data_IF_876523119850
#
_entry.id   IF_876523119850
#
_cell.length_a   1.000
_cell.length_b   1.000
_cell.length_c   1.000
_cell.angle_alpha   90.00
_cell.angle_beta   90.00
_cell.angle_gamma   90.00
#
_symmetry.space_group_name_H-M   'P 1'
#
loop_
_entity.id
_entity.type
_entity.pdbx_description
1 polymer ?
#
# COMPACT_ATOMS: atom_id res chain seq x y z
N UNK A 1 -6.22 -16.91 -5.51
CA UNK A 1 -5.20 -16.57 -4.51
C UNK A 1 -4.83 -15.56 -4.47
N UNK A 2 -5.50 -14.54 -5.06
CA UNK A 2 -5.32 -13.11 -5.03
C UNK A 2 -5.24 -12.22 -4.01
N UNK A 3 -6.80 -12.30 -2.84
CA UNK A 3 -7.26 -11.79 -1.74
C UNK A 3 -5.83 -11.63 -0.82
N UNK A 4 -4.57 -12.91 -0.42
CA UNK A 4 -3.66 -12.81 0.51
C UNK A 4 -2.93 -11.62 0.61
N UNK A 5 -3.04 -10.72 -1.00
CA UNK A 5 -2.13 -9.71 -1.07
C UNK A 5 -2.63 -8.56 0.19
N UNK A 6 -4.10 -8.74 0.39
CA UNK A 6 -4.68 -7.52 0.98
C UNK A 6 -4.63 -8.24 2.96
N UNK A 7 -4.09 -8.55 3.51
CA UNK A 7 -3.30 -9.32 4.67
C UNK A 7 -2.15 -9.08 5.04
N UNK A 8 -1.24 -8.87 4.00
CA UNK A 8 -0.05 -8.65 3.97
C UNK A 8 0.48 -6.99 4.18
N UNK A 9 0.47 -6.38 5.39
CA UNK A 9 1.03 -5.47 5.82
C UNK A 9 2.56 -4.65 4.85
N UNK A 10 3.19 -5.46 3.77
CA UNK A 10 4.19 -5.26 3.01
C UNK A 10 3.37 -4.87 1.67
N UNK A 11 1.97 -5.25 1.73
CA UNK A 11 1.30 -5.00 0.25
C UNK A 11 0.87 -3.31 0.09
N UNK A 12 0.52 -2.80 1.44
CA UNK A 12 -0.16 -1.11 1.61
C UNK A 12 1.30 -0.56 1.79
N UNK A 13 2.48 -1.23 2.95
CA UNK A 13 3.74 -0.27 2.53
C UNK A 13 4.61 0.16 1.59
N UNK A 14 4.26 -1.34 0.52
CA UNK A 14 4.90 -0.78 -0.93
C UNK A 14 4.39 0.16 -1.38
N UNK A 15 2.93 0.20 -1.36
CA UNK A 15 1.86 1.08 -1.72
C UNK A 15 2.13 2.44 -1.42
N UNK A 16 2.30 2.30 -0.14
CA UNK A 16 2.71 3.82 0.58
C UNK A 16 3.69 4.30 0.11
N UNK A 17 4.88 3.62 0.04
CA UNK A 17 6.17 4.51 -0.35
C UNK A 17 6.63 4.61 -1.71
N UNK A 18 5.84 4.10 -2.78
CA UNK A 18 5.41 4.48 -4.37
C UNK A 18 4.95 5.73 -4.41
N UNK A 19 3.83 6.34 -3.21
CA UNK A 19 2.85 7.14 -3.18
C UNK A 19 3.82 8.56 -3.10
N UNK A 20 4.72 8.15 -2.04
CA UNK A 20 5.45 9.33 -1.67
C UNK A 20 6.76 9.49 -2.51
N UNK A 21 7.25 8.61 -3.08
CA UNK A 21 8.35 8.52 -3.97
C UNK A 21 7.88 9.09 -5.34
N UNK A 22 6.52 8.60 -5.74
CA UNK A 22 6.05 9.38 -7.29
C UNK A 22 5.14 9.75 -7.32
N UNK A 23 5.04 10.91 -8.18
CA UNK A 23 3.58 11.94 -8.04
C UNK A 23 2.84 11.11 -9.96
N UNK A 24 1.67 11.26 -9.50
CA UNK A 24 0.96 10.63 -10.82
C UNK A 24 0.94 11.68 -11.83
N UNK A 25 0.88 12.28 -11.98
CA UNK A 25 2.20 13.35 -13.04
C UNK A 25 3.08 13.07 -13.90
N UNK A 26 3.91 12.24 -13.31
CA UNK A 26 5.50 12.28 -13.79
C UNK A 26 5.31 11.45 -15.33
N UNK A 27 6.09 11.61 -16.06
CA UNK A 27 6.28 11.76 -17.49
C UNK A 27 7.10 10.71 -17.88
N UNK A 28 6.91 9.55 -18.17
CA UNK A 28 7.87 8.64 -19.07
C UNK A 28 8.27 8.40 -20.51
N UNK A 29 9.08 7.61 -20.39
CA UNK A 29 9.59 7.71 -22.41
C UNK A 29 8.63 8.33 -23.32
N UNK A 30 9.54 9.53 -23.18
CA UNK A 30 9.20 11.37 -23.89
C UNK A 30 10.03 11.29 -25.05
N UNK A 31 10.93 10.13 -25.52
CA UNK A 31 11.75 10.03 -26.40
C UNK A 31 11.59 8.83 -27.46
N UNK A 32 10.53 8.27 -27.18
CA UNK A 32 9.59 7.46 -27.97
C UNK A 32 8.68 7.71 -28.76
N UNK A 33 8.60 7.80 -30.42
CA UNK A 33 7.66 8.05 -31.39
C UNK A 33 6.50 8.44 -30.66
N UNK A 34 5.98 7.45 -29.66
CA UNK A 34 4.49 7.54 -29.22
C UNK A 34 4.44 9.31 -27.96
N UNK A 35 5.67 9.79 -27.84
CA UNK A 35 5.23 10.84 -27.30
C UNK A 35 5.27 10.59 -25.70
N UNK A 36 5.41 11.92 -24.42
CA UNK A 36 5.28 11.19 -23.37
C UNK A 36 4.13 10.79 -22.68
N UNK A 37 4.54 9.59 -21.92
CA UNK A 37 3.44 8.43 -20.96
C UNK A 37 3.03 9.06 -19.97
N UNK A 38 2.21 8.91 -18.94
CA UNK A 38 1.85 9.31 -17.76
C UNK A 38 2.58 8.52 -17.08
N UNK A 39 2.65 8.13 -16.01
CA UNK A 39 3.65 6.91 -15.03
C UNK A 39 2.38 6.23 -15.12
N UNK A 40 1.20 6.58 -14.53
CA UNK A 40 -0.53 5.96 -14.30
C UNK A 40 -0.86 4.83 -15.11
N UNK A 41 -0.02 5.00 -16.48
CA UNK A 41 -0.30 4.27 -17.67
C UNK A 41 0.67 2.82 -17.79
N UNK A 42 1.02 2.86 -16.97
CA UNK A 42 2.06 1.55 -16.96
C UNK A 42 1.46 0.13 -16.28
N UNK A 43 1.40 -0.99 -16.54
CA UNK A 43 1.02 -1.94 -16.02
C UNK A 43 1.23 -1.85 -14.81
N UNK A 44 2.23 -1.93 -14.23
CA UNK A 44 3.03 -1.85 -13.23
C UNK A 44 2.29 -1.00 -11.83
N UNK A 45 1.61 -0.08 -12.37
CA UNK A 45 1.14 1.01 -11.39
C UNK A 45 -0.37 1.07 -11.71
N UNK A 46 -1.33 0.38 -12.77
CA UNK A 46 -2.43 0.67 -13.07
C UNK A 46 -3.23 0.00 -11.63
N UNK A 47 -2.81 -0.87 -10.67
CA UNK A 47 -3.48 -1.42 -9.71
C UNK A 47 -3.60 -0.68 -8.34
N UNK A 48 -2.51 0.60 -8.81
CA UNK A 48 -2.41 1.24 -7.49
C UNK A 48 -2.67 3.17 -8.33
N UNK A 49 -3.88 3.13 -7.52
CA UNK A 49 -4.23 4.66 -8.08
C UNK A 49 -3.24 5.84 -6.99
N UNK A 50 -2.35 6.59 -7.63
CA UNK A 50 -1.48 7.56 -7.26
C UNK A 50 -2.41 8.83 -6.07
N UNK A 51 -3.29 9.10 -6.26
CA UNK A 51 -4.22 10.30 -6.20
C UNK A 51 -4.64 9.34 -4.93
N UNK A 52 -4.04 9.77 -3.82
CA UNK A 52 -4.62 9.90 -2.43
C UNK A 52 -4.13 8.71 -1.34
N UNK A 53 -2.58 8.96 -0.79
CA UNK A 53 -2.12 8.03 0.08
C UNK A 53 -2.47 7.86 1.22
N UNK A 54 -4.04 9.33 1.64
CA UNK A 54 -4.25 8.49 2.94
C UNK A 54 -4.77 7.26 3.64
N UNK A 55 -5.39 6.81 2.25
CA UNK A 55 -5.88 5.87 2.62
C UNK A 55 -5.49 3.97 3.18
N UNK A 56 -4.27 4.60 2.69
CA UNK A 56 -3.10 3.15 3.15
C UNK A 56 -2.66 3.45 4.18
N UNK A 57 -2.62 4.83 4.88
CA UNK A 57 -1.55 5.43 6.21
C UNK A 57 -2.79 4.62 7.59
N UNK A 58 -4.61 4.61 6.76
CA UNK A 58 -5.32 4.36 7.89
C UNK A 58 -5.04 2.78 8.16
N UNK A 59 -5.40 1.93 6.85
CA UNK A 59 -5.06 0.67 7.05
C UNK A 59 -3.49 0.29 7.55
N UNK A 60 -2.78 0.51 7.30
CA UNK A 60 -1.47 0.19 8.40
C UNK A 60 -1.86 0.85 9.69
N UNK A 61 -2.19 1.64 10.16
CA UNK A 61 -2.91 1.88 11.52
C UNK A 61 -3.85 1.14 12.29
N UNK A 62 -4.71 0.91 11.62
CA UNK A 62 -6.01 -0.45 11.71
C UNK A 62 -5.40 -1.62 12.07
N UNK A 63 -4.36 -1.89 11.70
CA UNK A 63 -3.41 -3.69 11.14
C UNK A 63 -2.65 -3.75 12.36
N UNK A 64 -1.51 -2.13 12.84
CA UNK A 64 -1.25 -1.87 13.53
C UNK A 64 -1.60 -2.63 15.71
N UNK A 65 -3.29 -1.68 15.24
CA UNK A 65 -3.87 -1.71 16.46
C UNK A 65 -4.81 -3.27 16.84
N UNK A 66 -4.59 -3.71 15.21
CA UNK A 66 -5.56 -4.95 15.79
C UNK A 66 -4.63 -5.76 16.02
N UNK A 67 -2.77 -5.76 15.76
CA UNK A 67 -2.15 -6.65 16.39
C UNK A 67 -2.03 -6.46 17.21
N UNK A 68 -1.98 -5.50 17.80
CA UNK A 68 -1.76 -4.82 19.49
C UNK A 68 -2.94 -5.48 20.26
N UNK A 69 -4.13 -5.28 19.89
CA UNK A 69 -5.44 -6.11 20.80
C UNK A 69 -5.31 -7.76 20.55
N UNK A 70 -4.79 -8.21 19.52
CA UNK A 70 -4.67 -9.84 19.57
C UNK A 70 -3.19 -10.24 20.38
N UNK A 71 -2.48 -9.12 20.54
CA UNK A 71 -1.55 -9.63 21.56
C UNK A 71 -1.54 -9.05 22.92
N UNK A 72 -2.47 -8.36 23.35
CA UNK A 72 -2.81 -8.04 24.39
C UNK A 72 -4.17 -9.18 24.86
N UNK A 73 -4.86 -9.43 24.17
CA UNK A 73 -5.66 -10.40 24.34
C UNK A 73 -5.22 -12.02 24.66
N UNK A 74 -3.93 -12.29 24.02
CA UNK A 74 -3.00 -13.47 23.87
C UNK A 74 -2.48 -13.56 25.11
N UNK A 75 -1.67 -12.43 25.39
CA UNK A 75 -1.10 -12.45 27.05
C UNK A 75 -1.96 -12.51 27.98
N UNK A 76 -3.04 -11.41 27.77
CA UNK A 76 -3.94 -11.54 29.47
C UNK A 76 -4.52 -12.98 29.44
N UNK A 77 -5.18 -13.90 28.34
CA UNK A 77 -5.50 -15.14 28.18
C UNK A 77 -4.65 -16.38 28.76
N UNK A 78 -3.38 -15.90 28.98
CA UNK A 78 -2.48 -16.90 29.32
C UNK A 78 -1.57 -16.46 31.04
N UNK A 79 -2.58 -14.99 31.06
CA UNK A 79 -2.09 -14.76 32.77
C UNK A 79 -2.96 -15.10 33.52
N UNK A 80 -4.79 -15.47 33.26
CA UNK A 80 -5.93 -16.03 33.71
C UNK A 80 -6.10 -16.93 33.42
N UNK A 81 -4.98 -17.86 32.91
CA UNK A 81 -5.23 -19.43 32.79
C UNK A 81 -4.15 -20.09 34.33
#
# INVERSE_FOLDING_TARGET
MQWLKYMSFMYYGFRLLLKVQYSGDQLYECESDGGCRTLQSSPSFDTVNLKGGLSEVWILIAMAICFRFLAYFCLRRKIDV
#
